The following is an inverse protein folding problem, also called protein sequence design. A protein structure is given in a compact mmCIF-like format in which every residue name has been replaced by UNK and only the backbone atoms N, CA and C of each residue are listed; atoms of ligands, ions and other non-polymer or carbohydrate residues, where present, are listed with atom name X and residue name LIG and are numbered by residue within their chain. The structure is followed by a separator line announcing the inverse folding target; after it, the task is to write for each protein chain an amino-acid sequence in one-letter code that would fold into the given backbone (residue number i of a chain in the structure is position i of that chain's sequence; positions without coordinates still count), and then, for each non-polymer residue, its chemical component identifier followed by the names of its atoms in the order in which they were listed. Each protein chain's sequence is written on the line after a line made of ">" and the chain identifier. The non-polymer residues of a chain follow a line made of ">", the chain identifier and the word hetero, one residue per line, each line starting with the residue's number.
data_IF_763358647442
#
_entry.id   IF_763358647442
#
_cell.length_a   1.000
_cell.length_b   1.000
_cell.length_c   1.000
_cell.angle_alpha   90.00
_cell.angle_beta   90.00
_cell.angle_gamma   90.00
#
_symmetry.space_group_name_H-M   'P 1'
#
loop_
_entity.id
_entity.type
_entity.pdbx_description
1 polymer ?
#
# COMPACT_ATOMS: atom_id res chain seq x y z
N UNK A 1 53.29 24.70 -32.27
CA UNK A 1 52.06 25.19 -32.06
C UNK A 1 51.77 24.02 -31.13
N UNK A 2 51.41 24.29 -29.72
CA UNK A 2 50.86 23.12 -28.71
C UNK A 2 49.62 23.41 -28.71
N UNK A 3 48.89 22.28 -28.94
CA UNK A 3 47.26 22.15 -29.18
C UNK A 3 46.83 21.84 -27.72
N UNK A 4 46.58 22.95 -27.18
CA UNK A 4 45.43 22.73 -25.40
C UNK A 4 44.58 21.55 -25.82
N UNK A 5 44.54 20.52 -25.51
CA UNK A 5 43.21 19.74 -25.25
C UNK A 5 42.47 20.24 -23.95
N UNK A 6 41.49 20.87 -24.39
CA UNK A 6 40.37 21.24 -23.25
C UNK A 6 39.58 20.02 -22.59
N UNK A 7 39.73 19.06 -21.98
CA UNK A 7 38.62 17.97 -21.99
C UNK A 7 37.87 18.61 -21.02
N UNK A 8 36.65 18.95 -21.69
CA UNK A 8 35.58 19.44 -21.24
C UNK A 8 34.86 17.94 -20.38
N UNK A 9 34.80 18.19 -18.87
CA UNK A 9 34.35 17.20 -18.41
C UNK A 9 32.57 17.27 -17.64
N UNK A 10 32.42 16.74 -18.58
CA UNK A 10 30.74 16.89 -18.19
C UNK A 10 30.36 16.38 -16.91
N UNK A 11 29.76 16.53 -15.86
CA UNK A 11 29.50 16.02 -15.02
C UNK A 11 28.22 14.65 -15.21
N UNK A 12 28.31 14.07 -15.45
CA UNK A 12 27.62 12.86 -15.44
C UNK A 12 26.60 13.17 -14.57
N UNK A 13 25.36 13.29 -14.46
CA UNK A 13 24.22 13.52 -13.65
C UNK A 13 23.46 12.38 -13.73
N UNK A 14 23.73 11.70 -12.74
CA UNK A 14 23.19 9.73 -12.19
C UNK A 14 21.55 10.35 -12.13
N UNK A 15 20.43 10.46 -12.48
CA UNK A 15 19.56 10.50 -11.63
C UNK A 15 19.09 9.00 -11.48
N UNK A 16 19.23 8.89 -10.46
CA UNK A 16 19.12 7.74 -9.28
C UNK A 16 17.28 8.08 -8.87
N UNK A 17 16.43 7.37 -10.23
CA UNK A 17 14.98 7.10 -9.73
C UNK A 17 15.16 6.71 -8.52
N UNK A 18 14.52 7.48 -7.31
CA UNK A 18 14.28 6.93 -6.12
C UNK A 18 12.90 6.42 -5.89
N UNK A 19 13.01 4.95 -6.05
CA UNK A 19 11.83 3.73 -6.05
C UNK A 19 10.84 4.61 -4.93
N UNK A 20 10.03 4.73 -5.35
CA UNK A 20 8.60 5.02 -4.43
C UNK A 20 8.03 3.49 -3.30
N UNK A 21 9.05 4.33 -2.35
CA UNK A 21 9.05 3.14 -1.03
C UNK A 21 7.39 3.33 -0.44
N UNK A 22 6.39 4.33 -0.68
CA UNK A 22 5.24 4.48 -0.16
C UNK A 22 3.98 3.41 -0.07
N UNK A 23 4.03 2.78 -1.44
CA UNK A 23 3.01 1.64 -1.65
C UNK A 23 4.02 0.37 -1.82
N UNK A 24 3.58 -0.62 -1.00
CA UNK A 24 4.41 -1.97 -1.73
C UNK A 24 3.26 -2.98 -1.40
N UNK A 25 3.01 -4.14 -2.59
CA UNK A 25 2.23 -4.79 -3.11
C UNK A 25 3.57 -6.26 -2.87
N UNK A 26 2.65 -6.97 -1.63
CA UNK A 26 3.41 -7.95 -0.82
C UNK A 26 2.75 -8.79 -0.79
N UNK A 27 3.45 -10.22 -0.86
CA UNK A 27 2.88 -11.92 -1.30
C UNK A 27 2.22 -12.29 -0.09
N UNK A 28 1.77 -13.20 0.12
CA UNK A 28 0.58 -13.96 0.99
C UNK A 28 1.63 -14.02 2.15
N UNK A 29 2.50 -14.50 2.32
CA UNK A 29 3.31 -15.11 3.18
C UNK A 29 4.03 -13.73 3.81
N UNK A 30 4.75 -12.81 3.17
CA UNK A 30 5.18 -11.35 3.54
C UNK A 30 4.14 -11.41 4.50
N UNK A 31 2.99 -10.85 3.77
CA UNK A 31 1.70 -9.70 4.63
C UNK A 31 1.25 -10.87 5.42
N UNK A 32 1.01 -11.80 5.72
CA UNK A 32 0.33 -12.54 6.74
C UNK A 32 1.51 -12.47 7.98
N UNK A 33 2.57 -12.84 7.76
CA UNK A 33 3.72 -12.47 8.48
C UNK A 33 3.79 -10.87 9.57
N UNK A 34 3.94 -10.11 8.63
CA UNK A 34 3.90 -8.57 8.89
C UNK A 34 2.39 -8.33 10.23
N UNK A 35 0.96 -8.69 9.39
CA UNK A 35 -0.45 -8.34 10.30
C UNK A 35 -0.13 -9.54 11.31
N UNK A 36 0.88 -10.65 11.64
CA UNK A 36 0.31 -11.16 12.86
C UNK A 36 0.70 -10.63 14.06
N UNK A 37 1.80 -9.06 14.01
CA UNK A 37 1.86 -7.93 15.50
C UNK A 37 0.61 -7.82 15.43
N UNK A 38 0.53 -7.10 17.49
CA UNK A 38 -0.60 -6.77 17.76
C UNK A 38 -1.44 -5.94 17.28
N UNK A 39 -0.06 -5.01 16.64
CA UNK A 39 -0.28 -3.19 16.63
C UNK A 39 -0.56 -3.15 15.40
N UNK A 40 -0.76 -4.31 14.09
CA UNK A 40 -1.00 -4.08 12.49
C UNK A 40 -2.10 -3.86 12.34
N UNK A 41 -2.39 -2.50 11.80
CA UNK A 41 -3.47 -1.82 11.25
C UNK A 41 -3.99 -2.35 10.09
N UNK A 42 -5.39 -3.39 9.71
CA UNK A 42 -5.44 -4.09 9.01
C UNK A 42 -6.99 -3.54 8.11
N UNK A 43 -6.81 -3.08 7.40
CA UNK A 43 -8.45 -2.73 6.65
C UNK A 43 -8.59 -3.14 4.99
N UNK A 44 -10.06 -3.45 5.64
CA UNK A 44 -10.19 -4.21 4.23
C UNK A 44 -11.39 -3.32 3.83
N UNK A 45 -10.80 -2.71 2.38
CA UNK A 45 -11.64 -1.52 1.82
C UNK A 45 -12.50 -2.24 0.65
N UNK A 46 -13.11 -3.77 1.69
CA UNK A 46 -14.37 -4.24 0.13
C UNK A 46 -15.27 -3.38 0.52
N UNK A 47 -16.61 -3.72 -0.37
CA UNK A 47 -18.14 -3.79 0.82
C UNK A 47 -18.20 -4.41 1.66
N UNK A 48 -19.23 -3.74 2.76
CA UNK A 48 -19.77 -4.47 3.49
C UNK A 48 -20.32 -5.85 3.84
N UNK A 49 -21.14 -5.72 2.51
CA UNK A 49 -21.40 -7.27 2.24
C UNK A 49 -20.22 -8.29 1.96
N UNK A 50 -19.19 -7.79 1.19
CA UNK A 50 -18.13 -8.91 1.03
C UNK A 50 -17.40 -9.03 2.38
N UNK A 51 -17.05 -8.31 3.30
CA UNK A 51 -16.43 -8.26 4.76
C UNK A 51 -17.16 -9.09 5.19
N UNK A 52 -18.66 -9.16 5.36
CA UNK A 52 -19.44 -10.03 5.88
C UNK A 52 -19.25 -11.31 5.89
N UNK A 53 -19.34 -11.43 4.62
CA UNK A 53 -19.21 -13.27 3.88
C UNK A 53 -18.08 -14.03 4.55
N UNK A 54 -17.27 -12.70 5.03
CA UNK A 54 -16.11 -13.45 5.26
C UNK A 54 -14.67 -12.70 5.11
N UNK A 55 -13.86 -12.09 6.14
CA UNK A 55 -12.78 -11.58 6.10
C UNK A 55 -11.31 -11.86 7.21
N UNK A 56 -10.34 -11.24 6.84
CA UNK A 56 -9.24 -11.70 7.39
C UNK A 56 -9.48 -11.22 9.26
N UNK A 57 -9.41 -12.16 9.85
CA UNK A 57 -9.60 -11.93 11.08
C UNK A 57 -8.70 -10.38 11.73
N UNK A 58 -9.12 -9.74 12.49
CA UNK A 58 -8.53 -8.76 13.11
C UNK A 58 -8.60 -7.47 12.02
N UNK A 59 -9.18 -7.85 10.71
CA UNK A 59 -9.37 -6.38 9.96
C UNK A 59 -10.69 -5.28 10.29
N UNK A 60 -10.57 -4.69 10.14
CA UNK A 60 -11.50 -3.28 10.27
C UNK A 60 -12.05 -2.98 8.50
N UNK A 61 -13.20 -2.86 8.23
CA UNK A 61 -13.47 -2.44 7.35
C UNK A 61 -14.46 -1.26 7.18
N UNK A 62 -13.77 -0.68 5.81
CA UNK A 62 -13.93 0.57 5.24
C UNK A 62 -14.13 0.70 3.98
N UNK A 63 -15.11 1.10 3.36
CA UNK A 63 -15.93 0.97 1.93
C UNK A 63 -14.94 1.76 1.21
N UNK A 64 -14.30 1.34 0.46
CA UNK A 64 -13.62 1.89 -0.89
C UNK A 64 -14.65 2.71 -1.86
N UNK A 65 -15.85 2.62 -2.22
CA UNK A 65 -16.92 3.50 -2.93
C UNK A 65 -17.83 4.15 -2.06
N UNK A 66 -17.65 4.01 -0.75
CA UNK A 66 -17.84 5.42 0.53
C UNK A 66 -16.99 6.30 0.16
N UNK A 67 -16.52 7.26 -0.47
CA UNK A 67 -15.05 8.19 -0.85
C UNK A 67 -15.57 8.53 0.61
N UNK A 68 -16.75 9.29 0.91
CA UNK A 68 -16.54 10.42 1.59
C UNK A 68 -16.50 9.85 3.45
N UNK A 69 -16.69 8.90 3.58
CA UNK A 69 -16.52 8.02 4.37
C UNK A 69 -15.00 8.13 4.78
N UNK A 70 -14.70 7.00 4.02
CA UNK A 70 -13.75 6.23 3.61
C UNK A 70 -12.34 7.46 4.13
N UNK A 71 -12.29 9.10 3.36
CA UNK A 71 -11.62 9.85 3.32
C UNK A 71 -11.98 10.53 5.04
N UNK A 72 -12.74 10.64 5.77
CA UNK A 72 -13.03 10.88 6.83
C UNK A 72 -12.42 10.32 7.95
N UNK A 73 -12.73 8.69 7.58
CA UNK A 73 -12.52 8.19 8.28
C UNK A 73 -10.72 7.90 8.68
N UNK A 74 -9.85 7.42 7.28
CA UNK A 74 -8.35 7.20 7.52
C UNK A 74 -7.67 8.93 7.55
N UNK A 75 -8.30 9.82 7.97
CA UNK A 75 -8.21 11.12 8.19
C UNK A 75 -7.53 11.25 9.59
N UNK A 76 -8.56 10.65 10.45
CA UNK A 76 -8.25 10.14 12.13
C UNK A 76 -7.58 8.77 12.23
N UNK A 77 -6.84 8.66 11.52
CA UNK A 77 -6.04 7.61 11.54
C UNK A 77 -4.65 7.61 11.99
N UNK A 78 -3.53 7.59 12.30
CA UNK A 78 -2.01 7.39 12.98
C UNK A 78 -1.82 7.39 11.28
N UNK A 79 -1.21 8.56 10.72
CA UNK A 79 -0.33 8.45 9.70
C UNK A 79 1.35 8.02 9.80
N UNK A 80 1.78 7.99 10.85
CA UNK A 80 3.37 7.74 10.91
C UNK A 80 3.53 6.13 11.01
N UNK A 81 2.63 5.33 11.28
CA UNK A 81 2.64 3.98 10.96
C UNK A 81 2.49 3.57 9.81
N UNK A 82 3.27 1.98 9.28
CA UNK A 82 2.22 1.47 8.59
C UNK A 82 1.20 0.91 8.55
N UNK A 83 -0.12 0.84 7.43
CA UNK A 83 -1.20 0.50 6.99
C UNK A 83 -1.05 -0.92 6.41
N UNK A 84 -1.94 -1.64 6.47
CA UNK A 84 -2.20 -2.94 5.84
C UNK A 84 -3.44 -2.96 5.16
N UNK A 85 -3.26 -2.78 3.95
CA UNK A 85 -4.56 -2.99 3.08
C UNK A 85 -4.85 -4.13 2.49
N UNK A 86 -6.39 -4.58 2.03
CA UNK A 86 -6.77 -5.61 1.10
C UNK A 86 -8.16 -5.04 0.67
N UNK A 87 -8.59 -5.65 -0.74
CA UNK A 87 -9.31 -6.27 -1.30
C UNK A 87 -9.93 -7.22 -2.06
N UNK A 88 -10.79 -7.34 -2.76
CA UNK A 88 -11.11 -8.92 -3.38
C UNK A 88 -9.54 -9.31 -4.04
N UNK A 89 -9.27 -8.75 -4.97
CA UNK A 89 -7.67 -9.26 -6.09
C UNK A 89 -7.01 -8.12 -6.75
N UNK A 90 -6.99 -6.87 -6.07
CA UNK A 90 -6.32 -6.05 -5.86
C UNK A 90 -6.58 -4.53 -6.43
N UNK A 91 -7.54 -4.61 -7.25
CA UNK A 91 -8.00 -3.04 -8.00
C UNK A 91 -7.98 -2.08 -6.89
N UNK A 92 -9.25 -2.26 -5.98
CA UNK A 92 -9.90 -1.07 -5.53
C UNK A 92 -8.37 -0.80 -4.30
N UNK A 93 -7.62 -1.58 -3.75
CA UNK A 93 -6.61 -1.38 -2.87
C UNK A 93 -5.89 -0.78 -3.69
N UNK A 94 -5.61 -1.18 -4.90
CA UNK A 94 -4.36 0.13 -5.33
C UNK A 94 -5.06 0.99 -5.61
N UNK A 95 -6.10 1.42 -6.13
CA UNK A 95 -6.79 2.51 -6.07
C UNK A 95 -6.71 3.28 -4.20
N UNK A 96 -7.13 2.45 -3.80
CA UNK A 96 -7.32 3.02 -2.33
C UNK A 96 -5.77 3.81 -1.82
N UNK A 97 -4.47 3.17 -2.16
CA UNK A 97 -3.29 3.68 -2.01
C UNK A 97 -3.08 4.94 -2.55
N UNK A 98 -3.54 5.65 -3.30
CA UNK A 98 -3.70 6.75 -3.86
C UNK A 98 -4.04 7.76 -3.02
N UNK A 99 -5.02 7.39 -2.66
CA UNK A 99 -5.99 8.03 -1.51
C UNK A 99 -5.25 8.71 -0.43
N UNK A 100 -4.88 7.33 0.10
CA UNK A 100 -3.96 7.69 1.49
C UNK A 100 -2.99 8.04 1.61
N UNK A 101 -1.81 7.97 0.02
CA UNK A 101 -1.18 8.61 -0.14
C UNK A 101 -1.20 10.49 -0.40
N UNK A 102 -2.45 10.38 -0.67
CA UNK A 102 -2.67 12.01 -0.40
C UNK A 102 -2.94 12.63 0.89
N UNK A 103 -3.57 12.02 1.81
CA UNK A 103 -3.52 12.22 2.91
C UNK A 103 -2.62 12.25 3.72
N UNK A 104 -1.79 11.51 3.86
CA UNK A 104 -0.80 12.25 4.34
C UNK A 104 0.32 10.76 4.88
N UNK A 105 -0.36 9.67 4.59
CA UNK A 105 -0.08 8.10 5.17
C UNK A 105 1.41 7.82 4.56
N UNK A 106 2.64 7.22 5.70
CA UNK A 106 3.70 6.91 5.35
C UNK A 106 4.27 5.68 4.51
N UNK A 107 3.51 4.81 4.83
CA UNK A 107 3.65 3.78 4.04
C UNK A 107 2.24 2.97 4.00
N UNK A 108 1.77 2.48 3.06
CA UNK A 108 1.08 1.46 2.72
C UNK A 108 1.42 0.01 2.05
N UNK A 109 0.78 -1.29 2.47
CA UNK A 109 1.31 -2.25 2.18
C UNK A 109 0.03 -2.83 1.71
N UNK A 110 0.04 -3.91 0.65
CA UNK A 110 -1.03 -4.08 -0.07
C UNK A 110 -1.10 -5.98 -0.20
N UNK A 111 -2.16 -6.55 -0.20
CA UNK A 111 -1.83 -7.91 -0.23
C UNK A 111 -2.38 -8.30 -1.96
N UNK A 112 -0.82 -8.56 -2.68
CA UNK A 112 -0.95 -9.03 -3.23
C UNK A 112 -1.94 -10.39 -3.81
N UNK A 113 -2.84 -10.19 -4.45
CA UNK A 113 -4.18 -10.90 -5.29
C UNK A 113 -5.29 -11.09 -3.96
N UNK A 114 -5.21 -10.19 -3.16
CA UNK A 114 -6.12 -9.96 -1.95
C UNK A 114 -6.68 -10.95 -1.62
N UNK A 115 -8.46 -10.62 -1.48
CA UNK A 115 -8.59 -12.11 -0.70
C UNK A 115 -9.18 -13.01 -1.18
N UNK A 116 -9.19 -12.93 -2.16
CA UNK A 116 -9.47 -14.22 -3.19
C UNK A 116 -7.87 -15.11 -2.88
N UNK A 117 -6.68 -14.83 -2.87
CA UNK A 117 -5.21 -15.30 -2.47
C UNK A 117 -5.27 -15.21 -1.13
N UNK A 118 -5.44 -15.14 -0.26
CA UNK A 118 -5.82 -15.37 1.48
C UNK A 118 -6.60 -16.27 1.56
N UNK A 119 -7.70 -16.81 0.85
CA UNK A 119 -8.72 -18.06 0.61
C UNK A 119 -7.74 -19.00 0.57
N UNK A 120 -7.34 -19.32 -0.59
CA UNK A 120 -6.43 -20.12 -1.34
C UNK A 120 -5.93 -20.61 -0.92
N UNK A 121 -4.82 -19.71 0.05
CA UNK A 121 -3.42 -20.24 0.55
C UNK A 121 -4.11 -21.13 2.17
N UNK A 122 -5.37 -21.20 2.27
CA UNK A 122 -5.43 -22.15 3.45
C UNK A 122 -6.55 -21.29 4.76
N UNK A 123 -7.13 -19.83 4.20
CA UNK A 123 -7.23 -19.14 5.46
C UNK A 123 -9.03 -19.03 5.52
#
# INVERSE_FOLDING_TARGET
>A
MNKVLVLLLFPLLVFTQEKDSFYELVSYDTYKNKISSKDALVFDVRTTEEFNLGHIKGSINIDFYDEKLFVKFFQKINKTKPIYIYCRSGNRSKKSSKILKEIGFVKVYDLLGGYKNWIKNGN
#
